data_IF_962360620181
#
_entry.id   IF_962360620181
#
_cell.length_a   1.000
_cell.length_b   1.000
_cell.length_c   1.000
_cell.angle_alpha   90.00
_cell.angle_beta   90.00
_cell.angle_gamma   90.00
#
_symmetry.space_group_name_H-M   'P 1'
#
loop_
_entity.id
_entity.type
_entity.pdbx_description
1 polymer ?
#
# COMPACT_ATOMS: atom_id res chain seq x y z
N UNK A 1 1.09 23.80 0.83
CA UNK A 1 0.07 23.04 -0.54
C UNK A 1 1.04 23.27 -2.02
N UNK A 2 2.13 23.81 -1.70
CA UNK A 2 3.07 24.14 -2.25
C UNK A 2 4.16 22.44 -3.10
N UNK A 3 4.44 21.95 -2.10
CA UNK A 3 5.06 20.67 -2.36
C UNK A 3 3.93 19.22 -2.89
N UNK A 4 2.69 19.84 -3.43
CA UNK A 4 1.86 18.76 -3.37
C UNK A 4 2.33 17.80 -4.98
N UNK A 5 3.14 18.31 -5.79
CA UNK A 5 3.72 17.48 -6.72
C UNK A 5 4.58 16.60 -6.58
N UNK A 6 5.37 16.53 -5.08
CA UNK A 6 6.30 15.49 -4.32
C UNK A 6 5.66 14.28 -3.45
N UNK A 7 4.39 14.99 -2.87
CA UNK A 7 3.47 13.94 -1.92
C UNK A 7 2.78 13.32 -2.60
N UNK A 8 2.10 11.86 -1.94
CA UNK A 8 0.96 10.98 -2.05
C UNK A 8 0.17 11.78 -0.98
N UNK A 9 -1.56 12.31 -1.60
CA UNK A 9 -2.70 12.83 -0.67
C UNK A 9 -3.69 11.63 -0.74
N UNK A 10 -3.95 11.34 0.40
CA UNK A 10 -5.05 10.80 0.60
C UNK A 10 -5.98 11.18 1.03
N UNK A 11 -7.45 10.72 1.33
CA UNK A 11 -8.59 11.15 2.36
C UNK A 11 -8.13 10.62 3.46
N UNK A 12 -8.76 11.03 4.82
CA UNK A 12 -8.37 10.66 5.96
C UNK A 12 -9.29 9.71 6.49
N UNK A 13 -10.77 9.87 6.15
CA UNK A 13 -11.40 9.01 6.64
C UNK A 13 -12.25 7.63 5.51
N UNK A 14 -11.17 7.53 3.91
CA UNK A 14 -11.92 6.51 3.60
C UNK A 14 -10.72 5.56 3.22
N UNK A 15 -11.29 4.00 3.61
CA UNK A 15 -10.50 3.18 3.62
C UNK A 15 -10.58 2.37 1.75
N UNK A 16 -9.86 2.89 0.91
CA UNK A 16 -9.81 1.96 -0.49
C UNK A 16 -9.33 2.45 -1.63
N UNK A 17 -7.95 3.75 -0.66
CA UNK A 17 -7.38 4.13 -2.04
C UNK A 17 -8.31 4.76 -3.39
N UNK A 18 -9.45 5.07 -3.62
CA UNK A 18 -10.50 5.98 -4.06
C UNK A 18 -9.78 7.31 -4.09
N UNK A 19 -10.13 8.44 -4.43
CA UNK A 19 -9.48 9.95 -3.94
C UNK A 19 -8.00 9.71 -3.92
N UNK A 20 -6.93 9.56 -4.19
CA UNK A 20 -5.48 9.39 -3.79
C UNK A 20 -5.14 10.24 -5.01
N UNK A 21 -4.00 11.34 -4.75
CA UNK A 21 -3.26 11.75 -5.14
C UNK A 21 -1.85 11.41 -5.28
N UNK A 22 -1.00 10.56 -6.12
CA UNK A 22 0.35 10.60 -6.07
C UNK A 22 1.13 11.49 -7.24
N UNK A 23 1.77 12.62 -6.55
CA UNK A 23 2.30 13.81 -6.96
C UNK A 23 2.89 13.50 -8.23
N UNK A 24 4.28 12.46 -8.21
CA UNK A 24 5.31 12.26 -8.47
C UNK A 24 5.13 11.65 -10.24
N UNK A 25 3.87 11.02 -10.00
CA UNK A 25 3.14 10.12 -11.26
C UNK A 25 1.51 10.53 -11.79
N UNK A 26 1.05 12.04 -10.93
CA UNK A 26 0.29 12.63 -11.42
C UNK A 26 0.35 13.89 -13.03
N UNK A 27 -0.57 14.39 -13.44
CA UNK A 27 -0.79 15.19 -14.19
C UNK A 27 -0.98 16.70 -13.23
N UNK A 28 -0.12 17.67 -14.02
CA UNK A 28 -0.65 18.72 -13.46
C UNK A 28 -1.63 19.45 -13.04
N UNK A 29 -2.91 18.97 -14.18
CA UNK A 29 -4.10 19.40 -13.71
C UNK A 29 -4.87 18.95 -12.69
N UNK A 30 -4.75 17.41 -12.55
CA UNK A 30 -4.98 16.47 -11.26
C UNK A 30 -4.46 16.87 -9.81
N UNK A 31 -3.19 18.04 -9.55
CA UNK A 31 -2.70 18.06 -8.79
C UNK A 31 -3.32 19.57 -8.52
N UNK A 32 -4.05 19.93 -9.29
CA UNK A 32 -4.40 21.64 -9.25
C UNK A 32 -6.07 20.98 -8.81
N UNK A 33 -6.41 20.43 -9.23
CA UNK A 33 -7.50 19.44 -8.96
C UNK A 33 -7.64 18.98 -7.50
N UNK A 34 -6.55 18.49 -6.46
CA UNK A 34 -6.21 18.10 -5.42
C UNK A 34 -6.66 19.62 -4.55
N UNK A 35 -5.83 20.53 -5.32
CA UNK A 35 -5.42 21.73 -4.32
C UNK A 35 -6.38 21.86 -4.15
N UNK A 36 -7.49 22.17 -5.04
CA UNK A 36 -9.24 22.95 -4.75
C UNK A 36 -9.66 22.00 -3.49
N UNK A 37 -9.82 21.06 -3.73
CA UNK A 37 -10.26 19.97 -3.11
C UNK A 37 -9.99 20.07 -1.25
N UNK A 38 -8.64 20.11 -1.43
CA UNK A 38 -8.42 20.46 0.17
C UNK A 38 -8.24 21.31 0.55
N UNK A 39 -8.03 22.70 -0.50
CA UNK A 39 -8.54 23.85 0.18
C UNK A 39 -10.24 23.97 0.83
N UNK A 40 -10.90 23.13 0.09
CA UNK A 40 -12.46 23.65 0.80
C UNK A 40 -12.59 22.46 1.57
N UNK A 41 -11.78 21.54 2.11
CA UNK A 41 -12.02 20.43 3.43
C UNK A 41 -10.47 20.10 3.49
N UNK A 42 -9.92 21.01 4.42
CA UNK A 42 -8.73 20.52 4.56
C UNK A 42 -8.30 19.29 5.51
N UNK A 43 -9.30 19.18 6.77
CA UNK A 43 -9.47 18.31 7.67
C UNK A 43 -9.23 16.85 7.22
N UNK A 44 -10.11 16.92 6.01
CA UNK A 44 -10.56 15.51 5.31
C UNK A 44 -9.58 14.78 4.51
N UNK A 45 -8.13 15.29 4.50
CA UNK A 45 -6.84 14.91 3.88
C UNK A 45 -5.56 14.92 4.81
N UNK A 46 -4.52 13.79 3.92
CA UNK A 46 -3.74 13.13 4.91
C UNK A 46 -2.43 13.50 3.89
N UNK A 47 -1.50 14.03 4.24
CA UNK A 47 -0.64 14.07 2.86
C UNK A 47 1.01 13.50 3.76
N UNK A 48 1.68 12.15 2.85
CA UNK A 48 2.70 11.62 3.22
C UNK A 48 3.88 11.69 2.24
N UNK A 49 5.12 11.47 2.66
CA UNK A 49 6.39 11.57 1.41
C UNK A 49 5.79 10.32 0.36
N UNK A 50 6.65 10.70 -0.50
CA UNK A 50 6.32 9.19 -1.83
C UNK A 50 7.19 8.58 -1.16
N UNK A 51 7.02 7.17 -1.15
CA UNK A 51 7.22 6.26 -0.30
C UNK A 51 7.94 5.07 -1.76
N UNK A 52 9.44 4.76 -2.06
CA UNK A 52 9.41 4.15 -2.85
C UNK A 52 9.26 2.03 -2.37
N UNK A 53 7.82 1.78 -2.66
CA UNK A 53 7.39 0.46 -2.36
C UNK A 53 8.38 -0.43 -2.83
N UNK A 54 8.93 -1.17 -1.74
CA UNK A 54 9.79 -2.67 -2.71
C UNK A 54 9.13 -3.86 -3.45
N UNK A 55 9.94 -4.14 -4.77
CA UNK A 55 9.22 -4.74 -5.77
C UNK A 55 9.25 -6.37 -5.38
N UNK A 56 9.09 -7.18 -5.86
CA UNK A 56 9.14 -9.09 -5.80
C UNK A 56 8.39 -9.17 -7.41
N UNK A 57 9.85 -10.10 -7.70
CA UNK A 57 9.15 -10.84 -8.92
C UNK A 57 7.95 -11.40 -8.72
N UNK A 58 7.09 -11.30 -9.86
CA UNK A 58 5.60 -11.50 -10.05
C UNK A 58 5.53 -12.20 -11.42
N UNK A 59 4.93 -12.94 -11.94
CA UNK A 59 4.48 -13.46 -13.03
C UNK A 59 3.10 -13.03 -13.32
N UNK A 60 3.45 -12.26 -14.71
CA UNK A 60 3.11 -11.27 -15.16
C UNK A 60 2.20 -11.77 -16.61
N UNK A 61 2.37 -13.08 -16.95
CA UNK A 61 1.57 -14.18 -17.92
C UNK A 61 2.87 -14.36 -18.67
N UNK A 62 3.65 -13.74 -19.42
CA UNK A 62 3.92 -13.92 -20.41
C UNK A 62 6.22 -13.95 -19.89
N UNK A 63 6.01 -12.94 -18.77
CA UNK A 63 7.62 -12.83 -18.26
C UNK A 63 7.33 -12.85 -16.70
N UNK A 64 8.73 -12.99 -16.22
CA UNK A 64 8.72 -12.27 -14.61
C UNK A 64 8.92 -11.16 -14.82
N UNK A 65 8.30 -10.27 -13.78
CA UNK A 65 8.43 -8.80 -13.59
C UNK A 65 8.67 -8.56 -12.64
N UNK A 66 8.96 -7.14 -11.78
CA UNK A 66 9.24 -6.20 -10.43
C UNK A 66 7.44 -6.11 -10.48
N UNK A 67 7.03 -6.18 -9.61
CA UNK A 67 5.69 -5.55 -8.89
C UNK A 67 5.80 -5.28 -8.14
N UNK A 68 5.33 -4.04 -7.02
CA UNK A 68 5.14 -3.75 -6.24
C UNK A 68 4.24 -4.42 -5.04
N UNK A 69 4.76 -4.25 -3.83
CA UNK A 69 3.77 -4.72 -2.79
C UNK A 69 3.52 -4.13 -1.81
N UNK A 70 2.60 -4.81 -1.18
CA UNK A 70 2.81 -4.63 0.70
C UNK A 70 2.16 -6.14 1.48
N UNK A 71 2.93 -5.79 3.04
CA UNK A 71 2.29 -7.11 3.97
C UNK A 71 1.61 -6.42 5.07
N UNK A 72 0.62 -7.20 5.15
CA UNK A 72 -0.47 -7.05 6.05
C UNK A 72 0.00 -7.95 7.12
N UNK A 73 0.82 -7.85 7.82
CA UNK A 73 0.54 -8.98 9.30
C UNK A 73 -0.50 -8.52 10.76
N UNK A 74 -0.48 -9.81 10.99
CA UNK A 74 -1.90 -9.25 11.90
C UNK A 74 -1.36 -9.47 13.61
N UNK A 75 -1.86 -8.79 14.22
CA UNK A 75 -1.44 -8.74 15.65
C UNK A 75 -2.51 -9.21 16.41
N UNK A 76 -2.38 -10.76 17.37
CA UNK A 76 -3.40 -10.76 17.91
C UNK A 76 -3.28 -10.35 19.66
N UNK A 77 -4.20 -9.40 20.02
CA UNK A 77 -4.22 -8.94 21.64
C UNK A 77 -4.88 -9.56 22.55
N UNK A 78 -4.24 -10.47 23.73
CA UNK A 78 -5.05 -11.05 24.85
C UNK A 78 -4.30 -10.49 25.91
N UNK A 79 -4.49 -11.83 26.90
CA UNK A 79 -3.27 -11.35 27.91
C UNK A 79 -1.99 -11.23 27.60
N UNK A 80 -1.66 -11.50 26.65
CA UNK A 80 -0.16 -11.39 26.01
C UNK A 80 -0.30 -10.79 24.33
N UNK A 81 0.75 -10.03 23.91
CA UNK A 81 0.90 -9.61 22.38
C UNK A 81 1.42 -10.42 21.70
N UNK A 82 1.07 -10.86 20.74
CA UNK A 82 1.74 -11.71 19.68
C UNK A 82 1.30 -11.64 18.42
N UNK A 83 2.41 -11.47 17.19
CA UNK A 83 2.68 -11.09 15.88
C UNK A 83 2.43 -12.42 15.17
N UNK A 84 1.47 -12.88 14.32
CA UNK A 84 1.44 -14.08 13.26
C UNK A 84 2.64 -14.31 12.71
N UNK A 85 3.64 -15.43 11.96
CA UNK A 85 4.48 -15.22 11.40
C UNK A 85 3.90 -15.84 10.29
N UNK A 86 3.80 -14.53 9.76
CA UNK A 86 2.65 -14.44 8.25
C UNK A 86 2.03 -13.31 8.06
N UNK A 87 1.09 -13.42 7.16
CA UNK A 87 0.32 -12.26 6.94
C UNK A 87 -0.13 -12.12 5.44
N UNK A 88 -0.90 -11.42 4.70
CA UNK A 88 -1.73 -10.91 3.88
C UNK A 88 -0.22 -10.37 3.15
N UNK A 89 0.07 -10.51 1.70
CA UNK A 89 0.74 -9.87 0.93
C UNK A 89 -0.26 -9.64 -0.56
N UNK A 90 -0.27 -8.26 -0.85
CA UNK A 90 -1.09 -8.35 -2.13
C UNK A 90 0.17 -7.32 -2.80
N UNK A 91 -0.34 -7.67 -4.17
CA UNK A 91 0.74 -7.23 -5.17
C UNK A 91 -0.28 -6.58 -6.16
N UNK A 92 0.23 -5.10 -6.82
CA UNK A 92 -0.14 -4.50 -7.74
C UNK A 92 -0.31 -4.89 -8.93
N UNK A 93 -0.55 -5.74 -9.66
CA UNK A 93 -0.29 -6.36 -11.11
C UNK A 93 0.03 -5.46 -11.98
N UNK A 94 -0.59 -4.26 -12.07
CA UNK A 94 -0.16 -2.98 -13.18
C UNK A 94 1.02 -2.92 -12.98
N UNK A 95 1.51 -2.58 -14.78
CA UNK A 95 3.10 -2.17 -14.31
C UNK A 95 3.52 -0.55 -13.80
N UNK A 96 4.11 -0.48 -12.73
CA UNK A 96 4.17 0.75 -11.97
C UNK A 96 3.10 1.33 -11.28
N UNK A 97 2.10 0.35 -10.93
CA UNK A 97 1.52 1.15 -10.52
C UNK A 97 1.52 0.54 -8.49
N UNK A 98 1.19 1.39 -7.75
CA UNK A 98 1.30 1.20 -6.27
C UNK A 98 -0.07 1.25 -6.14
N UNK A 99 -1.56 0.39 -6.68
CA UNK A 99 -2.46 0.14 -5.94
C UNK A 99 -2.86 -1.43 -6.23
N UNK A 100 -2.18 -1.75 -4.66
CA UNK A 100 -2.64 -2.90 -4.50
C UNK A 100 -3.76 -3.66 -3.82
N UNK A 101 -4.78 -2.81 -4.15
CA UNK A 101 -6.59 -2.97 -3.89
C UNK A 101 -6.80 -4.32 -4.66
N UNK A 102 -7.03 -5.05 -4.01
CA UNK A 102 -8.38 -6.27 -4.99
C UNK A 102 -9.00 -5.76 -5.67
N UNK A 103 -10.10 -4.79 -5.34
CA UNK A 103 -11.40 -4.45 -6.00
C UNK A 103 -10.51 -3.24 -7.21
N UNK A 104 -9.51 -3.12 -7.76
CA UNK A 104 -8.82 -2.68 -8.94
C UNK A 104 -7.67 -3.71 -9.19
N UNK A 105 -7.83 -4.40 -9.40
CA UNK A 105 -6.93 -5.69 -9.94
C UNK A 105 -5.54 -6.11 -9.39
N UNK A 106 -5.45 -5.50 -7.93
CA UNK A 106 -4.46 -6.06 -7.03
C UNK A 106 -4.59 -7.77 -6.77
N UNK A 107 -3.11 -8.36 -7.34
CA UNK A 107 -3.59 -9.88 -6.32
C UNK A 107 -2.92 -10.17 -5.21
N UNK A 108 -2.62 -11.70 -4.57
CA UNK A 108 -2.02 -12.07 -3.32
C UNK A 108 -1.01 -12.93 -3.70
N UNK A 109 -0.14 -12.64 -2.66
CA UNK A 109 0.71 -13.88 -2.43
C UNK A 109 0.48 -14.34 -0.99
N UNK A 110 1.46 -15.86 -1.11
CA UNK A 110 2.13 -16.05 0.28
C UNK A 110 3.14 -15.63 1.13
N UNK A 111 3.15 -15.16 1.89
CA UNK A 111 3.77 -14.81 3.20
C UNK A 111 5.09 -15.77 3.59
N UNK A 112 5.91 -16.13 3.40
CA UNK A 112 6.92 -17.28 3.82
C UNK A 112 7.44 -16.44 4.96
N UNK A 113 7.39 -16.86 6.27
CA UNK A 113 8.76 -16.75 7.35
C UNK A 113 9.41 -17.65 7.77
N UNK A 114 11.12 -17.61 7.33
CA UNK A 114 11.66 -18.24 7.64
C UNK A 114 12.36 -18.26 8.95
N UNK A 115 12.18 -19.36 9.66
CA UNK A 115 13.01 -18.76 10.60
C UNK A 115 14.14 -20.11 10.90
N UNK A 116 15.47 -19.66 11.38
CA UNK A 116 16.34 -20.57 11.63
C UNK A 116 16.01 -21.53 12.44
N UNK A 117 15.39 -21.39 13.60
CA UNK A 117 14.86 -22.42 14.36
C UNK A 117 13.30 -22.65 14.69
N UNK A 118 12.62 -23.81 15.06
CA UNK A 118 11.19 -23.96 15.05
C UNK A 118 10.58 -22.70 15.85
N UNK A 119 9.38 -22.49 15.09
CA UNK A 119 8.64 -21.34 15.84
C UNK A 119 7.95 -22.26 17.23
N UNK A 120 8.72 -21.80 18.18
CA UNK A 120 7.98 -21.93 19.50
C UNK A 120 6.47 -21.77 20.07
N UNK A 121 5.89 -20.45 19.16
CA UNK A 121 4.64 -19.83 19.29
C UNK A 121 3.53 -20.91 19.02
N UNK A 122 3.13 -21.41 20.33
CA UNK A 122 1.90 -22.74 20.44
C UNK A 122 0.67 -22.68 19.64
N UNK A 123 0.38 -23.45 19.05
CA UNK A 123 -0.93 -23.71 18.36
C UNK A 123 -1.87 -22.62 19.56
N UNK A 124 -2.73 -21.87 19.27
CA UNK A 124 -4.18 -21.47 19.87
C UNK A 124 -5.25 -22.71 19.97
#
# INVERSE_FOLDING_TARGET
LEHLPELVVKPANESGGYGMLVGPHSTPEKVEEFRTLIQENPNNYIAQPTLSLSVNPTWCGDKIAPRHLDLRPFILSGKDIYVTPGGLTRVAMVEGSLVVNSSQGGGSKDTWIVADQAWEGGAL
#
